data_IF_854256507976
#
_entry.id   IF_854256507976
#
_cell.length_a   1.000
_cell.length_b   1.000
_cell.length_c   1.000
_cell.angle_alpha   90.00
_cell.angle_beta   90.00
_cell.angle_gamma   90.00
#
_symmetry.space_group_name_H-M   'P 1'
#
loop_
_entity.id
_entity.type
_entity.pdbx_description
1 polymer ?
#
# COMPACT_ATOMS: atom_id res chain seq x y z
N UNK A 1 15.35 8.62 -21.59
CA UNK A 1 14.31 9.18 -19.67
C UNK A 1 13.85 8.40 -19.13
N UNK A 2 14.45 7.96 -17.84
CA UNK A 2 14.02 6.77 -17.05
C UNK A 2 12.50 7.93 -16.55
N UNK A 3 11.88 7.30 -16.54
CA UNK A 3 10.50 7.22 -15.74
C UNK A 3 9.87 6.77 -14.25
N UNK A 4 9.83 7.07 -13.55
CA UNK A 4 10.02 6.93 -12.01
C UNK A 4 8.89 5.49 -11.79
N UNK A 5 9.59 4.66 -11.31
CA UNK A 5 9.01 3.53 -10.69
C UNK A 5 8.23 3.20 -9.65
N UNK A 6 6.96 2.30 -9.84
CA UNK A 6 6.70 1.89 -8.96
C UNK A 6 6.20 0.45 -7.89
N UNK A 7 6.49 0.01 -7.23
CA UNK A 7 6.74 -1.51 -6.67
C UNK A 7 5.10 -1.45 -6.28
N UNK A 8 4.95 -2.75 -5.55
CA UNK A 8 3.99 -3.16 -5.55
C UNK A 8 4.31 -3.96 -4.11
N UNK A 9 3.68 -3.69 -2.86
CA UNK A 9 4.59 -4.09 -1.61
C UNK A 9 3.22 -4.53 -0.74
N UNK A 10 3.09 -5.83 -0.88
CA UNK A 10 1.88 -6.68 -0.31
C UNK A 10 1.92 -6.38 1.54
N UNK A 11 0.71 -5.93 1.86
CA UNK A 11 0.22 -6.04 3.16
C UNK A 11 -0.87 -6.64 3.78
N UNK A 12 -1.17 -7.12 4.71
CA UNK A 12 -1.91 -7.59 5.30
C UNK A 12 -3.47 -6.47 5.77
N UNK A 13 -4.16 -6.88 6.17
CA UNK A 13 -5.44 -6.12 6.67
C UNK A 13 -6.41 -6.74 7.95
N UNK A 14 -6.31 -6.06 8.58
CA UNK A 14 -7.84 -6.37 9.53
C UNK A 14 -8.96 -5.48 8.95
N UNK A 15 -9.70 -6.22 8.76
CA UNK A 15 -10.97 -4.94 8.15
C UNK A 15 -12.19 -5.48 9.15
N UNK A 16 -13.29 -4.62 9.53
CA UNK A 16 -14.68 -4.47 9.76
C UNK A 16 -15.47 -4.99 8.66
N UNK A 17 -16.35 -6.00 8.74
CA UNK A 17 -17.01 -6.36 7.37
C UNK A 17 -18.75 -6.32 7.96
N UNK A 18 -19.43 -5.58 7.86
CA UNK A 18 -20.70 -5.98 8.14
C UNK A 18 -21.70 -7.26 7.78
N UNK A 19 -22.80 -7.05 7.77
CA UNK A 19 -23.60 -7.80 7.53
C UNK A 19 -24.01 -7.42 5.78
N UNK A 20 -24.22 -6.41 5.65
CA UNK A 20 -24.60 -5.97 4.33
C UNK A 20 -23.57 -5.68 3.21
N UNK A 21 -22.36 -6.02 3.56
CA UNK A 21 -20.98 -6.49 2.80
C UNK A 21 -20.06 -5.40 3.14
N UNK A 22 -20.70 -4.55 3.48
CA UNK A 22 -19.70 -3.50 3.65
C UNK A 22 -18.42 -3.61 4.48
N UNK A 23 -17.09 -2.86 3.95
CA UNK A 23 -15.95 -3.27 4.32
C UNK A 23 -15.55 -2.31 4.68
N UNK A 24 -14.41 -2.40 6.07
CA UNK A 24 -13.41 -0.89 6.21
C UNK A 24 -12.04 -1.25 6.91
N UNK A 25 -11.21 -1.04 6.22
CA UNK A 25 -9.77 -1.17 6.64
C UNK A 25 -9.60 -0.82 8.12
N UNK A 26 -9.24 -1.51 8.99
CA UNK A 26 -8.85 -1.04 11.03
C UNK A 26 -7.63 -0.89 10.90
N UNK A 27 -6.82 -2.29 10.67
CA UNK A 27 -5.15 -1.76 10.96
C UNK A 27 -4.01 -2.80 10.07
N UNK A 28 -3.23 -2.18 9.40
CA UNK A 28 -2.13 -2.45 8.64
C UNK A 28 -1.34 -3.45 9.32
N UNK A 29 -1.42 -5.04 9.07
CA UNK A 29 -0.47 -5.62 9.57
C UNK A 29 0.82 -5.77 8.88
N UNK A 30 2.24 -5.43 9.14
CA UNK A 30 3.10 -5.60 7.74
C UNK A 30 4.41 -5.68 9.24
N UNK A 31 5.89 -6.54 8.42
CA UNK A 31 6.35 -7.40 9.24
C UNK A 31 6.36 -7.61 10.74
N UNK A 32 5.41 -7.74 11.43
CA UNK A 32 4.95 -8.48 12.42
C UNK A 32 4.66 -6.89 13.80
N UNK A 33 4.44 -6.21 12.59
CA UNK A 33 3.93 -4.56 13.57
C UNK A 33 2.54 -4.49 13.15
N UNK A 34 2.02 -4.00 13.76
CA UNK A 34 0.09 -3.24 13.62
C UNK A 34 0.39 -1.95 13.78
N UNK A 35 -0.37 -1.38 13.09
CA UNK A 35 -0.25 -0.12 12.36
C UNK A 35 -2.10 0.36 12.41
N UNK A 36 -2.58 0.47 13.37
CA UNK A 36 -3.90 1.13 13.39
C UNK A 36 -4.38 2.29 12.25
N UNK A 37 -5.14 2.07 11.67
CA UNK A 37 -5.90 2.80 11.20
C UNK A 37 -6.95 4.04 11.91
N UNK A 38 -6.47 5.53 12.15
CA UNK A 38 -7.20 6.16 12.74
C UNK A 38 -8.45 6.79 12.02
N UNK A 39 -8.33 6.88 10.76
CA UNK A 39 -9.61 7.42 9.91
C UNK A 39 -9.58 6.90 8.65
N UNK A 40 -10.23 6.83 7.59
CA UNK A 40 -10.29 6.91 6.51
C UNK A 40 -10.48 8.12 5.44
N UNK A 41 -9.47 9.18 5.03
CA UNK A 41 -10.13 10.62 4.54
C UNK A 41 -10.66 10.46 3.28
N UNK A 42 -10.22 9.38 2.28
CA UNK A 42 -10.50 9.20 0.87
C UNK A 42 -10.43 8.18 0.49
N UNK A 43 -11.52 7.04 -0.66
CA UNK A 43 -11.22 6.67 -1.31
C UNK A 43 -12.25 6.93 -2.53
N UNK A 44 -10.84 6.12 -3.57
CA UNK A 44 -11.04 6.01 -5.08
C UNK A 44 -10.35 5.33 -5.86
N UNK A 45 -11.28 5.23 -7.19
CA UNK A 45 -10.68 4.08 -7.79
C UNK A 45 -9.71 4.88 -9.17
N UNK A 46 -8.73 4.22 -8.52
CA UNK A 46 -7.65 4.58 -8.61
C UNK A 46 -5.89 4.09 -8.41
N UNK A 47 -5.20 4.03 -9.29
CA UNK A 47 -3.59 3.04 -9.02
C UNK A 47 -2.38 4.25 -9.77
N UNK A 48 -1.29 4.27 -8.99
CA UNK A 48 -0.36 4.62 -10.26
C UNK A 48 -0.07 3.90 -11.19
N UNK A 49 0.75 4.89 -12.50
CA UNK A 49 0.85 4.36 -13.63
C UNK A 49 1.91 2.82 -12.84
N UNK A 50 1.82 1.85 -13.70
CA UNK A 50 2.88 0.98 -14.12
C UNK A 50 2.51 -0.62 -13.31
N UNK A 51 1.49 -0.16 -12.12
CA UNK A 51 1.31 -1.13 -11.35
C UNK A 51 -0.12 -1.84 -12.32
N UNK A 52 -0.06 -2.94 -12.37
CA UNK A 52 -1.28 -3.83 -12.85
C UNK A 52 -2.19 -4.11 -11.90
N UNK A 53 -3.53 -3.80 -12.32
CA UNK A 53 -4.25 -4.26 -11.04
C UNK A 53 -5.61 -3.87 -11.99
N UNK A 54 -6.65 -4.38 -12.24
CA UNK A 54 -7.45 -4.63 -13.04
C UNK A 54 -9.05 -3.58 -12.02
N UNK A 55 -8.88 -3.67 -11.02
CA UNK A 55 -9.81 -3.40 -10.09
C UNK A 55 -9.63 -2.62 -8.66
N UNK A 56 -8.75 -1.47 -9.12
CA UNK A 56 -7.99 -1.35 -7.55
C UNK A 56 -9.38 0.12 -6.89
N UNK A 57 -9.31 0.07 -5.68
CA UNK A 57 -9.39 0.68 -5.31
C UNK A 57 -8.06 2.02 -4.10
N UNK A 58 -8.11 3.01 -4.11
CA UNK A 58 -6.78 3.99 -3.36
C UNK A 58 -7.51 4.51 -2.13
N UNK A 59 -7.34 4.15 -0.91
CA UNK A 59 -7.77 4.14 0.28
C UNK A 59 -6.76 5.78 0.86
N UNK A 60 -6.93 6.58 1.03
CA UNK A 60 -5.97 7.54 1.61
C UNK A 60 -6.23 7.58 3.50
N UNK A 61 -5.95 7.04 3.90
CA UNK A 61 -5.54 6.78 5.07
C UNK A 61 -4.74 7.78 6.58
N UNK A 62 -5.33 7.47 7.82
CA UNK A 62 -4.52 8.32 8.92
C UNK A 62 -3.89 7.32 9.55
N UNK A 63 -2.96 6.90 9.94
CA UNK A 63 -1.57 6.00 10.78
C UNK A 63 -0.97 7.21 11.53
N UNK A 64 -1.54 7.42 12.87
CA UNK A 64 -1.06 8.30 14.07
C UNK A 64 -0.93 9.89 13.32
N UNK A 65 0.40 10.60 13.12
CA UNK A 65 0.45 11.26 12.75
C UNK A 65 0.76 12.28 11.15
N UNK A 66 0.52 10.45 10.45
CA UNK A 66 1.38 10.36 8.89
C UNK A 66 -0.29 10.08 7.91
N UNK A 67 -0.33 10.99 6.61
CA UNK A 67 -1.72 10.13 5.72
C UNK A 67 -0.71 9.16 4.70
N UNK A 68 -1.43 8.45 4.65
CA UNK A 68 -0.92 6.80 4.03
C UNK A 68 -1.69 6.15 2.75
N UNK A 69 -1.48 6.32 1.63
CA UNK A 69 -2.07 5.44 0.39
C UNK A 69 -2.00 4.13 0.58
N UNK A 70 -2.86 3.26 0.62
CA UNK A 70 -3.28 2.18 0.91
C UNK A 70 -4.19 1.58 -0.70
N UNK A 71 -4.09 0.47 -0.94
CA UNK A 71 -4.48 -0.17 -2.23
C UNK A 71 -5.09 -1.33 -2.25
N UNK A 72 -6.16 -1.84 -2.33
CA UNK A 72 -7.05 -2.93 -2.35
C UNK A 72 -7.39 -3.14 -3.69
N UNK A 73 -6.79 -4.46 -4.42
CA UNK A 73 -7.30 -5.46 -5.29
C UNK A 73 -8.63 -6.04 -4.75
N UNK A 74 -9.81 -5.17 -5.38
CA UNK A 74 -11.09 -6.14 -5.05
C UNK A 74 -11.19 -7.91 -5.94
N UNK A 75 -10.43 -7.26 -7.45
CA UNK A 75 -10.46 -8.66 -7.79
C UNK A 75 -9.89 -9.54 -7.03
N UNK A 76 -8.83 -9.66 -6.24
CA UNK A 76 -7.76 -10.23 -6.08
C UNK A 76 -7.95 -10.90 -4.49
N UNK A 77 -8.93 -9.54 -4.09
CA UNK A 77 -9.26 -9.62 -2.41
C UNK A 77 -7.47 -9.44 -1.87
N UNK A 78 -6.89 -8.32 -2.05
CA UNK A 78 -5.75 -8.29 -1.48
C UNK A 78 -5.20 -6.69 -1.24
N UNK A 79 -4.56 -6.84 -0.23
CA UNK A 79 -4.10 -5.16 -0.10
C UNK A 79 -2.90 -5.31 -0.71
N UNK A 80 -2.47 -3.68 -1.09
CA UNK A 80 -0.35 -3.64 -0.72
C UNK A 80 -0.45 -2.28 -0.56
N UNK A 81 0.85 -1.80 -0.62
CA UNK A 81 1.16 -0.37 -0.75
C UNK A 81 1.69 -0.12 -1.69
N UNK A 82 2.10 1.21 -2.25
CA UNK A 82 3.04 1.29 -3.45
C UNK A 82 4.45 2.20 -3.20
N UNK A 83 5.36 1.60 -3.16
CA UNK A 83 6.94 2.48 -2.97
C UNK A 83 7.32 3.19 -4.35
N UNK A 84 7.39 4.15 -4.35
CA UNK A 84 8.00 4.91 -5.65
C UNK A 84 9.49 5.29 -5.57
N UNK A 85 9.90 4.68 -6.69
CA UNK A 85 11.23 5.01 -6.96
C UNK A 85 11.62 6.15 -8.03
N UNK A 86 11.70 7.58 -7.70
CA UNK A 86 12.15 8.41 -8.89
C UNK A 86 13.23 7.78 -9.88
N UNK A 87 12.94 8.58 -10.83
CA UNK A 87 13.58 8.35 -11.92
C UNK A 87 14.90 8.29 -11.97
N UNK A 88 16.45 7.50 -12.40
CA UNK A 88 17.58 7.09 -12.27
C UNK A 88 17.75 6.52 -11.03
N UNK A 89 17.25 5.72 -9.84
CA UNK A 89 16.56 5.38 -9.11
C UNK A 89 17.42 3.79 -9.70
N UNK A 90 18.56 3.17 -9.22
CA UNK A 90 18.34 1.66 -9.27
C UNK A 90 17.61 0.67 -8.47
N UNK A 91 16.93 0.13 -8.74
CA UNK A 91 15.94 -0.57 -8.04
C UNK A 91 16.28 -2.05 -8.21
N UNK A 92 16.36 -2.82 -7.32
CA UNK A 92 16.64 -4.00 -6.88
C UNK A 92 18.39 -4.24 -6.77
N UNK A 93 18.95 -3.15 -6.60
CA UNK A 93 20.46 -3.26 -6.39
C UNK A 93 20.62 -3.80 -5.04
N UNK A 94 21.37 -4.90 -4.53
CA UNK A 94 20.85 -4.98 -3.38
C UNK A 94 21.91 -3.98 -2.62
N UNK A 95 22.95 -3.70 -2.86
CA UNK A 95 23.68 -2.71 -2.25
C UNK A 95 24.31 -3.01 -0.70
N UNK A 96 24.00 -3.72 -0.40
CA UNK A 96 23.80 -3.36 0.55
C UNK A 96 23.77 -3.46 0.95
N UNK A 97 23.82 -3.61 1.62
CA UNK A 97 23.45 -3.45 2.34
C UNK A 97 23.80 -3.48 3.00
N UNK A 98 23.80 -3.80 3.27
CA UNK A 98 23.30 -3.31 3.45
C UNK A 98 23.36 -3.11 4.48
N UNK A 99 23.44 -3.53 5.25
CA UNK A 99 22.91 -3.42 5.92
C UNK A 99 22.82 -3.42 6.12
N UNK A 100 23.72 -3.02 6.72
CA UNK A 100 23.33 -3.20 7.48
C UNK A 100 23.20 -3.28 8.54
N UNK A 101 22.95 -3.43 8.37
CA UNK A 101 22.21 -3.83 9.03
C UNK A 101 22.38 -4.03 9.29
N UNK A 102 22.52 -3.85 9.87
CA UNK A 102 22.18 -3.98 9.80
C UNK A 102 21.76 -4.49 9.68
#
# INVERSE_FOLDING_TARGET
>A
MAADCYVRIPISMECMVWSDGRMEPRCVLYRGHSYPIDGIIDIRARIPPSIACSDPLEYTVRIGAHEKRLYYDRRAGTWFSVRRFPAGTTVGTPSSPSHPEG
#
